data_IF_692729358019
#
_entry.id   IF_692729358019
#
_cell.length_a   1.000
_cell.length_b   1.000
_cell.length_c   1.000
_cell.angle_alpha   90.00
_cell.angle_beta   90.00
_cell.angle_gamma   90.00
#
_symmetry.space_group_name_H-M   'P 1'
#
loop_
_entity.id
_entity.type
_entity.pdbx_description
1 polymer ?
#
# COMPACT_ATOMS: atom_id res chain seq x y z
N UNK A 1 -4.39 0.39 -4.83
CA UNK A 1 -2.42 -0.38 -4.46
C UNK A 1 -2.67 -0.10 -3.25
N UNK A 2 -2.96 1.18 -2.40
CA UNK A 2 -2.91 1.41 -1.18
C UNK A 2 -3.65 1.05 -0.54
N UNK A 3 -5.03 0.49 -0.68
CA UNK A 3 -5.91 -0.30 0.11
C UNK A 3 -6.09 -2.04 -0.58
N UNK A 4 -5.70 -2.53 -1.86
CA UNK A 4 -5.66 -3.96 -1.98
C UNK A 4 -4.30 -4.66 -1.90
N UNK A 5 -3.21 -3.50 -1.62
CA UNK A 5 -1.47 -4.13 -1.20
C UNK A 5 -1.18 -3.30 0.06
N UNK A 6 -1.54 -2.87 0.94
CA UNK A 6 -0.98 -2.08 1.38
C UNK A 6 0.03 -0.95 1.07
N UNK A 7 0.41 -0.44 0.17
CA UNK A 7 1.38 0.36 -0.22
C UNK A 7 1.51 1.84 0.38
N UNK A 8 2.41 2.31 1.21
CA UNK A 8 2.59 3.73 1.07
C UNK A 8 2.66 4.77 0.20
N UNK A 9 2.23 5.80 -0.02
CA UNK A 9 1.98 6.91 -0.84
C UNK A 9 3.30 6.82 -2.11
N UNK A 10 4.29 6.56 -1.09
CA UNK A 10 6.10 6.91 -1.97
C UNK A 10 6.16 5.68 -2.48
N UNK A 11 5.63 4.48 -2.55
CA UNK A 11 5.96 3.46 -2.81
C UNK A 11 4.75 3.37 -3.86
N UNK A 12 3.96 3.76 -3.85
CA UNK A 12 2.69 3.79 -4.84
C UNK A 12 2.88 4.80 -6.07
N UNK A 13 3.46 5.76 -5.90
CA UNK A 13 4.29 6.77 -6.54
C UNK A 13 5.34 6.48 -6.87
N UNK A 14 6.30 5.36 -6.51
CA UNK A 14 7.46 4.42 -7.42
C UNK A 14 7.39 3.14 -7.71
N UNK A 15 5.87 2.68 -8.12
CA UNK A 15 6.10 1.81 -8.72
C UNK A 15 6.14 1.56 -10.10
N UNK A 16 7.27 0.78 -10.59
CA UNK A 16 7.40 0.69 -12.06
C UNK A 16 6.82 -0.16 -12.61
N UNK A 17 6.84 -0.46 -13.82
CA UNK A 17 5.96 -2.10 -14.57
C UNK A 17 6.81 -3.55 -14.08
N UNK A 18 8.51 -3.32 -13.69
CA UNK A 18 8.96 -4.78 -13.77
C UNK A 18 8.79 -4.93 -12.09
N UNK A 19 7.95 -4.38 -11.53
CA UNK A 19 7.81 -4.18 -10.46
C UNK A 19 6.31 -5.26 -10.05
N UNK A 20 6.14 -5.49 -11.07
CA UNK A 20 4.73 -6.16 -11.24
C UNK A 20 4.67 -7.77 -12.00
N UNK A 21 4.47 -8.47 -10.98
CA UNK A 21 4.49 -9.66 -11.63
C UNK A 21 2.83 -10.25 -11.46
N UNK A 22 2.82 -10.41 -12.54
CA UNK A 22 1.01 -10.51 -13.35
C UNK A 22 0.92 -12.28 -13.46
N UNK A 23 1.84 -13.03 -13.59
CA UNK A 23 1.77 -14.20 -13.98
C UNK A 23 1.90 -15.60 -12.52
N UNK A 24 2.84 -14.73 -11.62
CA UNK A 24 2.71 -15.00 -10.00
C UNK A 24 1.98 -14.20 -8.72
N UNK A 25 0.81 -13.11 -9.31
CA UNK A 25 0.26 -12.55 -8.72
C UNK A 25 0.94 -12.19 -7.82
N UNK A 26 2.18 -11.23 -8.07
CA UNK A 26 3.17 -10.49 -7.09
C UNK A 26 3.52 -9.13 -7.09
N UNK A 27 3.44 -8.54 -6.45
CA UNK A 27 3.78 -7.07 -6.54
C UNK A 27 5.15 -6.84 -5.52
N UNK A 28 6.12 -6.41 -6.37
CA UNK A 28 7.74 -5.81 -5.72
C UNK A 28 7.66 -4.91 -4.82
N UNK A 29 7.65 -4.24 -3.88
CA UNK A 29 7.94 -3.09 -2.92
C UNK A 29 9.20 -2.94 -3.13
N UNK A 30 9.72 -2.33 -4.10
CA UNK A 30 11.36 -2.58 -4.10
C UNK A 30 12.08 -0.79 -4.29
N UNK A 31 10.70 -0.02 -4.39
CA UNK A 31 11.55 1.59 -4.57
C UNK A 31 10.40 2.24 -4.14
N UNK A 32 10.56 3.47 -3.78
CA UNK A 32 9.50 4.66 -3.28
C UNK A 32 9.61 6.26 -4.26
N UNK A 33 9.10 6.68 -4.72
CA UNK A 33 9.39 8.15 -4.87
C UNK A 33 9.05 9.24 -3.45
N UNK A 34 10.52 9.85 -3.35
CA UNK A 34 10.72 10.95 -2.12
C UNK A 34 11.21 12.18 -2.34
N UNK A 35 11.02 12.89 -1.68
CA UNK A 35 11.77 14.47 -1.99
C UNK A 35 13.15 14.04 -1.52
N UNK A 36 14.20 15.10 -1.53
CA UNK A 36 15.49 15.38 -1.08
C UNK A 36 16.05 16.52 -1.90
N UNK A 37 15.98 17.43 -0.50
CA UNK A 37 16.59 19.17 -1.00
C UNK A 37 15.43 19.41 -2.05
N UNK A 38 14.53 19.07 -1.76
CA UNK A 38 13.20 19.60 -3.01
C UNK A 38 13.41 19.03 -4.12
N UNK A 39 14.22 18.26 -4.75
CA UNK A 39 14.00 17.66 -5.57
C UNK A 39 13.46 16.30 -5.28
N UNK A 40 12.46 15.75 -6.65
CA UNK A 40 12.01 14.45 -6.40
C UNK A 40 12.98 13.23 -7.01
N UNK A 41 13.31 12.08 -5.98
CA UNK A 41 14.55 11.12 -5.72
C UNK A 41 13.84 9.93 -6.00
N UNK A 42 14.29 8.88 -6.60
CA UNK A 42 14.03 7.33 -6.21
C UNK A 42 14.64 6.82 -5.35
N UNK A 43 14.02 6.03 -4.13
CA UNK A 43 15.52 5.46 -3.15
C UNK A 43 13.99 4.27 -2.96
N UNK A 44 15.58 3.02 -2.25
CA UNK A 44 14.68 2.06 -1.37
C UNK A 44 13.29 2.20 -0.61
N UNK A 45 12.06 1.67 -0.31
CA UNK A 45 11.63 1.92 0.39
C UNK A 45 11.75 2.40 1.94
N UNK A 46 11.04 2.44 3.12
CA UNK A 46 11.89 3.71 4.58
C UNK A 46 12.17 1.75 4.94
N UNK A 47 13.53 2.44 5.42
CA UNK A 47 13.96 1.19 6.25
C UNK A 47 15.06 0.29 4.74
N UNK A 48 14.91 0.26 3.67
CA UNK A 48 15.39 -0.63 3.02
C UNK A 48 14.98 -2.01 2.53
N UNK A 49 13.40 -1.71 3.06
CA UNK A 49 12.98 -3.13 3.38
C UNK A 49 12.20 -3.33 2.16
N UNK A 50 13.40 -4.15 0.79
CA UNK A 50 12.18 -4.68 0.30
C UNK A 50 11.41 -6.04 0.76
N UNK A 51 10.14 -6.01 -0.23
CA UNK A 51 9.71 -7.17 -0.34
C UNK A 51 7.93 -7.63 -0.76
N UNK A 52 7.99 -8.60 -1.22
CA UNK A 52 6.99 -8.85 -1.84
C UNK A 52 5.35 -9.02 -1.30
N UNK A 53 4.40 -8.40 -1.82
CA UNK A 53 2.97 -8.56 -1.64
C UNK A 53 2.33 -9.16 -2.24
N UNK A 54 1.19 -9.85 -2.15
CA UNK A 54 -0.18 -10.22 -3.23
C UNK A 54 -0.79 -9.31 -3.74
N UNK A 55 -0.79 -9.58 -4.88
CA UNK A 55 -1.22 -9.10 -5.63
C UNK A 55 -2.79 -9.34 -6.14
N UNK A 56 -3.53 -9.14 -5.45
CA UNK A 56 -5.16 -9.84 -5.81
C UNK A 56 -5.28 -9.30 -7.21
N UNK A 57 -6.59 -10.04 -7.73
CA UNK A 57 -6.69 -9.89 -9.16
C UNK A 57 -8.04 -9.18 -9.57
N UNK A 58 -8.38 -8.24 -8.54
CA UNK A 58 -9.14 -7.48 -9.36
C UNK A 58 -8.28 -5.92 -9.28
N UNK A 59 -7.25 -5.77 -8.31
CA UNK A 59 -5.54 -4.81 -8.42
C UNK A 59 -5.21 -5.10 -9.85
N UNK A 60 -5.05 -5.86 -9.69
CA UNK A 60 -4.37 -7.01 -10.93
C UNK A 60 -4.82 -6.15 -12.01
N UNK A 61 -6.67 -6.74 -12.92
CA UNK A 61 -7.52 -6.21 -13.80
C UNK A 61 -7.44 -4.39 -13.73
N UNK A 62 -7.27 -3.87 -12.51
CA UNK A 62 -7.32 -2.31 -12.41
C UNK A 62 -5.62 -2.01 -13.10
N UNK A 63 -4.87 -2.48 -12.47
CA UNK A 63 -3.79 -2.02 -13.01
C UNK A 63 -3.45 -2.53 -14.43
N UNK A 64 -4.01 -3.62 -14.87
CA UNK A 64 -3.56 -3.71 -16.57
C UNK A 64 -4.46 -2.69 -17.32
N UNK A 65 -5.86 -2.30 -16.62
CA UNK A 65 -6.45 -1.28 -17.34
C UNK A 65 -6.13 -0.02 -17.11
N UNK A 66 -5.78 0.56 -16.25
CA UNK A 66 -4.40 1.54 -16.16
C UNK A 66 -3.28 1.42 -17.24
N UNK A 67 -2.77 0.70 -17.19
CA UNK A 67 -1.43 0.69 -18.18
C UNK A 67 -1.84 0.73 -19.75
N UNK A 68 -2.74 0.57 -20.08
CA UNK A 68 -3.19 0.73 -21.53
C UNK A 68 -4.04 1.72 -21.60
N UNK A 69 -4.62 2.45 -20.90
CA UNK A 69 -5.05 3.69 -21.16
C UNK A 69 -3.77 4.86 -20.55
N UNK A 70 -3.40 4.65 -19.73
CA UNK A 70 -2.07 5.58 -19.92
C UNK A 70 -0.51 4.47 -20.03
N UNK A 71 -0.07 4.21 -20.93
CA UNK A 71 1.07 3.46 -20.77
C UNK A 71 2.23 4.12 -20.31
N UNK A 72 3.33 3.44 -19.47
CA UNK A 72 3.85 3.45 -18.14
C UNK A 72 5.03 4.55 -19.41
N UNK A 73 5.50 5.45 -18.71
CA UNK A 73 6.64 6.81 -19.20
C UNK A 73 7.88 6.45 -18.24
N UNK A 74 9.06 6.40 -18.91
CA UNK A 74 10.43 6.47 -18.64
C UNK A 74 10.94 7.78 -17.73
N UNK A 75 10.84 7.75 -16.60
CA UNK A 75 11.67 8.52 -15.83
C UNK A 75 12.58 8.82 -15.01
N UNK A 76 13.90 9.10 -15.78
CA UNK A 76 14.93 9.63 -14.95
C UNK A 76 15.16 10.34 -13.83
N UNK A 77 15.37 9.75 -12.65
CA UNK A 77 15.40 11.10 -11.19
C UNK A 77 17.08 10.07 -10.22
N UNK A 78 17.50 11.01 -9.64
CA UNK A 78 18.65 10.80 -8.79
C UNK A 78 18.14 9.74 -8.00
N UNK A 79 18.88 8.54 -7.23
CA UNK A 79 18.85 7.85 -6.41
C UNK A 79 19.35 8.19 -5.12
N UNK A 80 18.22 7.94 -4.11
CA UNK A 80 18.23 7.97 -2.53
C UNK A 80 18.49 9.99 -2.02
N UNK A 81 19.46 10.86 -2.90
CA UNK A 81 19.80 11.89 -2.73
C UNK A 81 19.87 12.73 -4.21
N UNK A 82 19.70 14.33 -3.91
CA UNK A 82 19.13 15.72 -4.79
C UNK A 82 20.58 15.30 -5.85
N UNK A 83 21.43 14.85 -5.40
CA UNK A 83 23.13 14.77 -5.98
C UNK A 83 23.28 13.11 -6.55
N UNK A 84 22.49 12.53 -6.38
CA UNK A 84 22.91 10.85 -6.73
C UNK A 84 22.83 10.10 -8.22
N UNK A 85 23.40 9.63 -8.64
CA UNK A 85 23.61 9.03 -9.53
C UNK A 85 22.28 9.23 -10.49
N UNK A 86 21.70 9.08 -11.15
CA UNK A 86 20.26 9.03 -12.32
C UNK A 86 20.06 7.79 -12.57
N UNK A 87 18.90 7.10 -12.03
CA UNK A 87 18.17 6.18 -12.46
C UNK A 87 17.05 6.28 -13.30
N UNK A 88 16.64 5.24 -13.97
CA UNK A 88 15.48 5.78 -14.82
C UNK A 88 14.96 4.68 -14.85
N UNK A 89 13.25 4.70 -14.50
CA UNK A 89 11.88 3.79 -14.27
C UNK A 89 11.20 3.99 -14.87
N UNK A 90 10.63 2.84 -15.65
CA UNK A 90 9.37 2.79 -16.33
C UNK A 90 7.95 2.94 -15.68
N UNK A 91 7.73 3.83 -14.88
CA UNK A 91 6.43 4.60 -13.70
C UNK A 91 5.14 3.78 -14.80
N UNK A 92 4.22 3.29 -13.68
CA UNK A 92 2.62 3.02 -13.78
C UNK A 92 1.84 3.97 -13.60
N UNK A 93 2.19 5.12 -12.82
CA UNK A 93 1.84 6.25 -12.89
C UNK A 93 2.33 7.82 -12.53
N UNK A 94 2.00 8.17 -13.45
CA UNK A 94 2.81 9.51 -14.08
C UNK A 94 1.68 10.70 -14.11
N UNK A 95 2.04 12.01 -13.84
CA UNK A 95 1.63 13.52 -14.05
C UNK A 95 1.23 13.44 -15.60
N UNK A 96 -0.25 14.44 -15.54
CA UNK A 96 -0.70 14.78 -16.97
C UNK A 96 0.42 15.35 -18.22
N UNK A 97 1.58 15.91 -17.54
CA UNK A 97 2.48 16.50 -18.50
C UNK A 97 3.57 15.38 -18.58
N UNK A 98 3.76 13.89 -18.52
CA UNK A 98 4.53 12.91 -18.74
C UNK A 98 5.52 12.94 -17.78
N UNK A 99 5.74 13.61 -16.47
CA UNK A 99 6.74 13.41 -15.35
C UNK A 99 5.80 12.16 -14.78
N UNK A 100 6.55 12.38 -13.11
CA UNK A 100 6.55 11.68 -11.89
C UNK A 100 5.48 11.96 -11.45
N UNK A 101 4.13 12.03 -10.63
CA UNK A 101 3.25 12.20 -9.86
C UNK A 101 3.69 13.34 -8.69
N UNK A 102 3.49 14.49 -8.61
CA UNK A 102 3.97 15.28 -7.37
C UNK A 102 2.96 14.78 -6.40
N UNK A 103 3.02 14.40 -5.35
CA UNK A 103 2.62 13.96 -3.78
C UNK A 103 1.78 14.64 -3.27
N UNK A 104 2.21 16.64 -3.66
CA UNK A 104 1.14 17.84 -3.47
C UNK A 104 -0.45 17.82 -3.95
N UNK A 105 0.11 17.65 -5.69
CA UNK A 105 -1.11 17.50 -7.20
C UNK A 105 -1.49 16.33 -6.51
N UNK A 106 -1.12 15.32 -6.19
CA UNK A 106 -1.89 14.29 -6.13
C UNK A 106 -2.90 14.43 -5.11
N UNK A 107 -2.51 14.99 -3.66
CA UNK A 107 -3.25 15.18 -2.74
C UNK A 107 -4.22 16.11 -2.86
N UNK A 108 -3.93 17.33 -3.19
CA UNK A 108 -4.64 18.94 -3.65
C UNK A 108 -5.68 18.61 -4.76
N UNK A 109 -5.34 17.79 -5.62
CA UNK A 109 -6.15 17.95 -7.31
C UNK A 109 -6.89 17.07 -7.77
N UNK A 110 -6.65 15.41 -6.62
CA UNK A 110 -7.11 14.45 -7.08
C UNK A 110 -7.81 13.59 -5.74
N UNK A 111 -6.83 13.70 -4.20
CA UNK A 111 -7.66 12.74 -3.09
C UNK A 111 -8.86 13.50 -2.35
N UNK A 112 -7.97 14.87 -2.11
CA UNK A 112 -9.24 15.72 -1.23
C UNK A 112 -10.80 16.00 -1.97
N UNK A 113 -10.23 16.58 -3.69
CA UNK A 113 -11.50 16.61 -4.55
C UNK A 113 -12.88 14.84 -4.30
N UNK A 114 -12.33 13.45 -4.32
CA UNK A 114 -12.16 12.31 -4.49
C UNK A 114 -13.37 12.07 -2.64
N UNK A 115 -12.01 12.19 -1.76
CA UNK A 115 -13.19 12.57 -0.49
C UNK A 115 -14.25 13.31 -0.20
N UNK A 116 -14.14 14.63 -0.48
CA UNK A 116 -15.25 15.40 -0.48
C UNK A 116 -16.75 14.81 -1.38
N UNK A 117 -16.33 14.55 -3.03
CA UNK A 117 -17.12 13.69 -3.87
C UNK A 117 -17.92 12.51 -3.15
N UNK A 118 -17.04 11.63 -2.55
CA UNK A 118 -17.54 10.51 -1.44
C UNK A 118 -18.39 10.98 -0.33
N UNK A 119 -18.28 12.49 0.14
CA UNK A 119 -19.02 12.91 1.35
C UNK A 119 -18.20 12.43 2.73
N UNK A 120 -16.74 12.28 2.82
CA UNK A 120 -15.61 12.01 3.60
C UNK A 120 -15.42 13.20 4.40
N UNK A 121 -15.22 14.40 3.11
CA UNK A 121 -15.22 15.17 4.14
C UNK A 121 -16.04 16.55 3.04
N UNK A 122 -16.09 18.00 4.12
CA UNK A 122 -16.84 18.68 3.19
C UNK A 122 -16.35 19.24 1.91
N UNK A 123 -17.05 19.91 0.91
CA UNK A 123 -16.68 20.80 -0.28
C UNK A 123 -16.18 22.07 0.46
N UNK A 124 -15.20 22.60 -0.30
CA UNK A 124 -14.62 23.64 0.02
C UNK A 124 -15.24 24.54 -0.16
N UNK A 125 -15.73 25.79 0.22
CA UNK A 125 -16.10 27.01 0.17
C UNK A 125 -14.98 27.45 -1.36
N UNK A 126 -15.97 28.22 -1.92
CA UNK A 126 -15.55 28.86 -3.52
C UNK A 126 -13.86 29.63 -2.77
N UNK A 127 -13.04 29.20 -3.19
CA UNK A 127 -11.75 30.13 -3.17
C UNK A 127 -10.87 29.68 -2.33
N UNK A 128 -11.67 28.90 -1.15
CA UNK A 128 -10.71 28.19 -0.35
C UNK A 128 -10.08 27.14 -0.72
N UNK A 129 -9.03 26.39 0.10
CA UNK A 129 -8.43 24.87 0.04
C UNK A 129 -9.33 24.44 1.00
N UNK A 130 -9.77 22.91 0.51
CA UNK A 130 -9.86 21.82 1.26
C UNK A 130 -9.44 22.00 2.48
N UNK A 131 -10.31 21.90 3.67
CA UNK A 131 -9.99 21.12 4.86
C UNK A 131 -9.17 20.63 5.20
N UNK A 132 -8.12 20.53 6.30
CA UNK A 132 -6.88 19.50 6.59
C UNK A 132 -7.59 18.14 6.60
N UNK A 133 -7.36 17.44 6.38
CA UNK A 133 -8.19 16.00 6.62
C UNK A 133 -6.79 14.96 6.91
N UNK A 134 -6.15 15.20 7.95
CA UNK A 134 -4.41 14.50 7.91
C UNK A 134 -5.33 12.66 8.23
N UNK A 135 -6.49 12.25 8.55
CA UNK A 135 -6.83 11.43 9.25
C UNK A 135 -7.45 10.12 8.35
N UNK A 136 -7.91 11.07 7.38
CA UNK A 136 -8.37 10.94 5.74
C UNK A 136 -7.39 10.91 4.93
N UNK A 137 -5.86 11.03 5.04
CA UNK A 137 -4.88 10.68 3.90
C UNK A 137 -4.80 9.82 3.24
N UNK A 138 -4.12 9.76 2.15
CA UNK A 138 -3.76 8.17 1.28
C UNK A 138 -3.36 7.36 2.41
N UNK A 139 -2.98 7.83 3.79
CA UNK A 139 -2.39 6.49 4.74
C UNK A 139 -3.43 5.60 4.95
N UNK A 140 -4.83 6.21 5.06
CA UNK A 140 -6.17 5.97 5.58
C UNK A 140 -6.17 4.59 4.48
N UNK A 141 -6.00 4.07 3.56
CA UNK A 141 -6.24 2.80 2.75
C UNK A 141 -5.23 1.90 2.85
N UNK A 142 -4.10 2.19 3.74
CA UNK A 142 -3.24 1.09 4.21
C UNK A 142 -3.80 0.74 5.66
N UNK A 143 -4.19 1.74 6.56
CA UNK A 143 -5.17 1.30 7.43
C UNK A 143 -6.28 0.34 7.26
N UNK A 144 -6.91 0.80 5.94
CA UNK A 144 -8.02 -0.58 5.42
C UNK A 144 -7.49 -1.47 5.00
N UNK A 145 -6.35 -1.99 4.78
CA UNK A 145 -6.04 -3.11 3.98
C UNK A 145 -5.37 -3.63 5.68
N UNK A 146 -5.10 -3.24 6.33
CA UNK A 146 -5.05 -4.09 7.59
C UNK A 146 -5.40 -4.55 8.00
N UNK A 147 -6.82 -3.66 8.43
CA UNK A 147 -7.66 -3.77 9.31
C UNK A 147 -8.57 -5.34 8.45
N UNK A 148 -8.78 -5.15 6.84
CA UNK A 148 -10.13 -6.00 5.83
C UNK A 148 -8.92 -7.52 6.44
N UNK A 149 -7.43 -7.88 6.31
CA UNK A 149 -6.55 -8.46 6.66
C UNK A 149 -6.67 -9.42 7.95
N UNK A 150 -6.45 -8.04 9.28
CA UNK A 150 -6.64 -8.88 10.97
C UNK A 150 -8.28 -9.49 10.74
N UNK A 151 -9.40 -8.55 10.36
CA UNK A 151 -10.58 -9.24 10.10
C UNK A 151 -10.87 -10.77 9.86
N UNK A 152 -10.06 -11.11 8.55
CA UNK A 152 -10.22 -12.00 7.75
C UNK A 152 -9.39 -13.10 8.28
N UNK A 153 -9.00 -12.76 9.89
CA UNK A 153 -7.65 -13.41 10.22
C UNK A 153 -6.31 -13.78 9.75
N UNK A 154 -6.15 -12.93 8.96
CA UNK A 154 -4.49 -12.93 8.68
C UNK A 154 -3.60 -12.97 9.92
N UNK A 155 -2.44 -13.85 9.58
CA UNK A 155 -1.55 -13.86 10.51
C UNK A 155 -0.63 -12.71 10.54
N UNK A 156 -0.14 -11.91 11.78
CA UNK A 156 0.49 -10.55 12.02
C UNK A 156 1.44 -10.21 11.82
N UNK A 157 2.17 -11.75 11.58
CA UNK A 157 3.81 -11.87 11.41
C UNK A 157 3.42 -11.75 9.57
N UNK A 158 2.87 -12.47 8.46
CA UNK A 158 2.65 -11.87 7.28
C UNK A 158 2.23 -10.17 7.25
N UNK A 159 0.79 -10.24 7.55
CA UNK A 159 0.69 -8.53 7.97
C UNK A 159 1.98 -7.75 8.08
N UNK A 160 2.40 -7.76 9.25
CA UNK A 160 3.91 -6.85 9.35
C UNK A 160 4.55 -7.09 8.78
N UNK A 161 4.98 -7.81 7.63
CA UNK A 161 5.92 -8.49 6.24
C UNK A 161 5.33 -7.60 5.63
N UNK A 162 3.48 -7.81 5.03
CA UNK A 162 3.47 -7.09 3.77
C UNK A 162 3.49 -5.61 3.99
N UNK A 163 3.27 -4.82 5.42
CA UNK A 163 3.22 -3.67 5.81
C UNK A 163 4.70 -3.44 5.29
N UNK A 164 5.56 -3.67 5.40
CA UNK A 164 7.23 -3.60 5.69
C UNK A 164 7.43 -2.81 6.71
N UNK A 165 6.58 -3.36 8.12
CA UNK A 165 7.10 -2.74 9.25
C UNK A 165 8.47 -3.51 9.90
N UNK A 166 9.26 -2.94 11.30
CA UNK A 166 10.29 -3.17 11.61
C UNK A 166 10.19 -4.86 12.43
N UNK A 167 9.22 -4.95 12.83
CA UNK A 167 8.61 -6.32 13.11
C UNK A 167 7.42 -6.04 13.46
N UNK A 168 6.56 -7.16 14.35
CA UNK A 168 4.97 -7.72 14.29
C UNK A 168 4.47 -6.81 15.54
N UNK A 169 5.75 -6.31 16.01
CA UNK A 169 5.38 -5.48 17.53
C UNK A 169 4.99 -4.51 17.22
N UNK A 170 5.30 -3.60 16.37
CA UNK A 170 4.96 -2.47 15.69
C UNK A 170 3.20 -2.54 15.04
N UNK A 171 3.03 -3.87 14.07
CA UNK A 171 2.01 -4.39 13.69
C UNK A 171 0.32 -3.65 14.63
N UNK A 172 0.92 -5.14 16.13
CA UNK A 172 0.91 -5.34 17.46
C UNK A 172 -0.44 -4.06 17.64
N UNK A 173 0.85 -3.11 18.47
CA UNK A 173 0.33 -2.13 18.74
C UNK A 173 -0.54 -0.96 18.23
N UNK A 174 -0.42 -0.89 16.78
CA UNK A 174 -1.07 -0.39 16.06
C UNK A 174 -2.76 -1.07 16.04
N UNK A 175 -2.35 -2.26 15.39
CA UNK A 175 -3.86 -2.91 14.79
C UNK A 175 -4.89 -4.30 16.14
N UNK A 176 -3.60 -4.48 16.81
CA UNK A 176 -4.44 -5.41 17.87
C UNK A 176 -5.69 -5.06 18.38
N UNK A 177 -6.43 -4.10 18.58
CA UNK A 177 -7.71 -3.84 18.86
C UNK A 177 -8.50 -4.18 17.43
N UNK A 178 -8.20 -5.03 16.63
CA UNK A 178 -9.42 -5.44 15.15
C UNK A 178 -9.02 -6.32 15.15
N UNK A 179 -8.26 -7.61 16.37
CA UNK A 179 -8.28 -8.63 16.01
C UNK A 179 -9.42 -9.25 16.86
N UNK A 180 -10.30 -10.15 16.06
CA UNK A 180 -11.17 -11.28 16.36
C UNK A 180 -10.79 -12.08 17.84
N UNK A 181 -11.69 -11.83 19.07
CA UNK A 181 -11.32 -12.35 19.72
C UNK A 181 -11.40 -13.70 19.63
N UNK A 182 -10.84 -14.57 20.53
CA UNK A 182 -10.54 -16.25 19.55
C UNK A 182 -10.66 -17.01 20.64
N UNK A 183 -11.33 -17.23 21.68
CA UNK A 183 -11.98 -18.21 22.54
C UNK A 183 -12.59 -18.82 22.36
N UNK A 184 -13.26 -19.28 21.11
CA UNK A 184 -14.25 -20.55 20.86
C UNK A 184 -13.27 -20.94 19.68
N UNK A 185 -12.44 -20.41 19.08
CA UNK A 185 -11.49 -20.59 18.01
C UNK A 185 -10.44 -21.52 18.65
N UNK A 186 -9.79 -20.92 19.93
CA UNK A 186 -8.69 -21.58 20.24
C UNK A 186 -9.31 -22.67 20.91
N UNK A 187 -10.27 -22.78 21.77
CA UNK A 187 -11.15 -23.70 22.64
C UNK A 187 -11.13 -24.95 21.15
N UNK A 188 -12.38 -24.77 20.39
CA UNK A 188 -11.84 -25.83 19.00
C UNK A 188 -10.77 -26.57 18.55
N UNK A 189 -9.85 -25.50 18.23
CA UNK A 189 -8.47 -26.00 17.84
C UNK A 189 -7.83 -27.20 18.82
N UNK A 190 -7.88 -26.82 19.97
CA UNK A 190 -7.02 -27.98 21.01
C UNK A 190 -8.19 -28.86 21.34
N UNK A 191 -9.39 -29.47 21.14
CA UNK A 191 -10.01 -30.05 21.09
C UNK A 191 -10.55 -31.02 20.08
N UNK A 192 -9.66 -30.32 18.49
CA UNK A 192 -10.19 -31.09 17.33
C UNK A 192 -8.49 -32.43 17.45
N UNK A 193 -7.75 -31.90 17.81
CA UNK A 193 -6.24 -32.76 17.90
C UNK A 193 -6.94 -33.33 18.91
N UNK A 194 -7.28 -33.11 20.37
CA UNK A 194 -7.26 -34.51 21.15
C UNK A 194 -8.70 -35.58 21.16
N UNK A 195 -9.77 -35.09 19.97
CA UNK A 195 -10.64 -36.15 19.36
C UNK A 195 -9.83 -36.53 18.68
N UNK A 196 -8.73 -36.70 17.66
CA UNK A 196 -8.26 -37.64 16.83
C UNK A 196 -7.69 -38.29 17.83
N UNK A 197 -7.24 -37.75 18.68
CA UNK A 197 -6.39 -38.74 19.08
C UNK A 197 -6.95 -39.91 20.19
N UNK A 198 -8.04 -39.36 20.25
CA UNK A 198 -9.07 -40.02 21.36
C UNK A 198 -9.82 -41.13 20.81
N UNK A 199 -10.00 -40.71 18.97
CA UNK A 199 -10.83 -41.98 18.30
C UNK A 199 -10.21 -41.73 16.97
N UNK A 200 -9.26 -42.78 17.05
CA UNK A 200 -8.13 -42.58 15.66
C UNK A 200 -9.40 -43.87 14.83
N UNK A 201 -9.78 -43.43 13.72
CA UNK A 201 -10.27 -44.33 13.09
C UNK A 201 -9.75 -45.53 12.58
N UNK A 202 -10.78 -46.56 12.57
CA UNK A 202 -10.08 -48.16 12.33
C UNK A 202 -8.89 -48.33 10.83
#
# INVERSE_FOLDING_TARGET
MGDGCGLRQGEILGVAVDAIDFDSDTLHVVQQLKLSRSKAVFAPPKGGKLRDVPLPRPVADALRAHTRRFPPVEITLPWKVADGPPVTKRLVFTGPRGGHVWRTSLNEEAWKPALAAAGVIPAPERGRPYAESRENGMHALRHFYASVLLDAGENIKALAEYLGHSGPGLTLRVYAHLMPSSRERTSRAVSDVYSKLLHPEP
#
